data_IF_775266164870
#
_entry.id   IF_775266164870
#
_cell.length_a   1.000
_cell.length_b   1.000
_cell.length_c   1.000
_cell.angle_alpha   90.00
_cell.angle_beta   90.00
_cell.angle_gamma   90.00
#
_symmetry.space_group_name_H-M   'P 1'
#
loop_
_entity.id
_entity.type
_entity.pdbx_description
1 polymer ?
#
# COMPACT_ATOMS: atom_id res chain seq x y z
N UNK A 1 -14.72 4.03 11.25
CA UNK A 1 -15.73 4.29 10.41
C UNK A 1 -15.97 6.09 10.41
N UNK A 2 -16.51 6.63 11.16
CA UNK A 2 -17.29 7.60 11.59
C UNK A 2 -16.51 8.79 11.69
N UNK A 3 -15.42 8.91 12.13
CA UNK A 3 -14.12 10.03 11.71
C UNK A 3 -13.56 10.14 10.67
N UNK A 4 -13.80 9.44 9.55
CA UNK A 4 -13.52 9.09 8.43
C UNK A 4 -14.33 9.13 7.30
N UNK A 5 -16.00 9.73 7.70
CA UNK A 5 -17.07 9.90 7.15
C UNK A 5 -17.94 8.74 6.53
N UNK A 6 -17.43 7.34 7.11
CA UNK A 6 -18.57 6.46 6.92
C UNK A 6 -19.48 6.62 7.67
N UNK A 7 -20.89 6.46 7.17
CA UNK A 7 -22.09 6.56 7.44
C UNK A 7 -22.90 5.20 7.97
N UNK A 8 -22.52 3.90 7.15
CA UNK A 8 -23.18 2.71 7.45
C UNK A 8 -22.11 2.09 7.93
N UNK A 9 -22.46 1.42 9.49
CA UNK A 9 -21.03 0.40 10.42
C UNK A 9 -20.86 -1.12 9.52
N UNK A 10 -21.52 -1.21 8.70
CA UNK A 10 -21.10 -2.65 8.30
C UNK A 10 -20.03 -2.46 7.31
N UNK A 11 -19.25 -3.78 7.45
CA UNK A 11 -17.86 -3.38 6.39
C UNK A 11 -18.05 -3.87 5.55
N UNK A 12 -17.42 -2.49 4.42
CA UNK A 12 -17.80 -2.39 3.01
C UNK A 12 -16.95 -1.65 2.96
N UNK A 13 -16.69 -1.53 0.98
CA UNK A 13 -15.23 -0.79 0.51
C UNK A 13 -16.43 -0.13 -0.85
N UNK A 14 -15.57 0.45 -1.42
CA UNK A 14 -16.06 1.60 -2.09
C UNK A 14 -15.20 0.62 -3.70
N UNK A 15 -16.11 1.03 -5.09
CA UNK A 15 -15.37 0.98 -6.52
C UNK A 15 -15.76 1.94 -7.14
N UNK A 16 -14.77 3.13 -7.55
CA UNK A 16 -15.14 4.18 -8.65
C UNK A 16 -14.64 4.01 -10.10
N UNK A 17 -15.44 3.94 -10.90
CA UNK A 17 -14.71 3.76 -12.52
C UNK A 17 -15.39 5.19 -12.98
N UNK A 18 -14.36 5.32 -13.65
CA UNK A 18 -14.69 6.66 -14.76
C UNK A 18 -13.91 6.56 -16.32
N UNK A 19 -14.23 7.66 -17.12
CA UNK A 19 -13.38 7.62 -18.67
C UNK A 19 -12.44 8.58 -18.74
N UNK A 20 -12.30 9.13 -16.91
CA UNK A 20 -11.19 9.81 -16.99
C UNK A 20 -9.82 9.36 -16.15
N UNK A 21 -8.86 10.01 -15.62
CA UNK A 21 -7.71 9.99 -14.89
C UNK A 21 -7.56 10.90 -13.66
N UNK A 22 -8.05 10.05 -12.25
CA UNK A 22 -8.01 10.83 -11.11
C UNK A 22 -6.58 11.78 -11.11
N UNK A 23 -6.70 13.06 -10.09
CA UNK A 23 -5.39 13.63 -10.16
C UNK A 23 -4.28 12.98 -9.10
N UNK A 24 -4.24 12.26 -8.33
CA UNK A 24 -3.25 11.63 -7.69
C UNK A 24 -2.34 10.56 -8.35
N UNK A 25 -3.32 9.58 -9.66
CA UNK A 25 -3.01 8.60 -10.20
C UNK A 25 -2.09 9.30 -11.64
N UNK A 26 -2.82 10.10 -11.99
CA UNK A 26 -1.78 11.21 -13.23
C UNK A 26 -0.28 11.62 -12.90
N UNK A 27 -0.49 12.04 -11.24
CA UNK A 27 0.57 12.88 -10.62
C UNK A 27 1.40 11.34 -10.89
N UNK A 28 1.25 10.78 -10.34
CA UNK A 28 1.92 8.91 -10.02
C UNK A 28 2.78 8.49 -11.10
N UNK A 29 1.93 8.21 -12.36
CA UNK A 29 2.21 8.21 -13.52
C UNK A 29 3.07 8.67 -14.50
N UNK A 30 3.36 10.11 -14.12
CA UNK A 30 4.43 10.59 -14.42
C UNK A 30 5.38 10.52 -14.06
N UNK A 31 5.36 10.55 -12.50
CA UNK A 31 6.79 10.51 -12.05
C UNK A 31 7.37 9.29 -12.20
N UNK A 32 6.65 7.86 -12.23
CA UNK A 32 7.05 6.60 -12.10
C UNK A 32 7.55 6.69 -13.73
N UNK A 33 6.43 6.98 -14.42
CA UNK A 33 7.57 7.11 -15.88
C UNK A 33 9.02 7.77 -16.13
N UNK A 34 8.91 9.27 -15.65
CA UNK A 34 10.10 9.84 -15.57
C UNK A 34 11.35 9.36 -15.00
N UNK A 35 11.05 8.65 -13.84
CA UNK A 35 12.05 7.36 -13.29
C UNK A 35 12.75 6.50 -13.86
N UNK A 36 11.53 5.58 -14.23
CA UNK A 36 11.59 4.31 -15.22
C UNK A 36 12.47 4.60 -16.32
N UNK A 37 12.34 5.97 -17.27
CA UNK A 37 13.12 6.33 -18.49
C UNK A 37 14.52 6.77 -17.96
N UNK A 38 14.39 7.02 -16.90
CA UNK A 38 15.85 7.67 -15.98
C UNK A 38 17.09 6.02 -15.77
N UNK A 39 16.07 5.76 -14.94
CA UNK A 39 16.78 4.58 -14.10
C UNK A 39 16.75 2.84 -14.75
N UNK A 40 15.95 2.95 -15.70
CA UNK A 40 15.28 1.35 -16.38
C UNK A 40 14.87 0.48 -14.97
N UNK A 41 14.49 1.13 -14.10
CA UNK A 41 13.64 0.03 -13.22
C UNK A 41 12.21 0.70 -12.49
N UNK A 42 11.25 0.25 -11.96
CA UNK A 42 10.42 0.65 -11.74
C UNK A 42 10.77 1.50 -10.08
N UNK A 43 10.40 3.05 -9.92
CA UNK A 43 10.75 3.62 -8.55
C UNK A 43 9.95 2.37 -7.40
N UNK A 44 8.92 2.42 -7.24
CA UNK A 44 8.26 1.75 -5.97
C UNK A 44 9.06 0.71 -5.57
N UNK A 45 9.68 -0.31 -6.90
CA UNK A 45 10.64 -1.50 -6.27
C UNK A 45 11.74 -0.97 -5.33
N UNK A 46 12.92 -0.69 -6.57
CA UNK A 46 13.98 0.18 -5.66
C UNK A 46 13.77 0.66 -4.27
N UNK A 47 12.51 1.86 -4.16
CA UNK A 47 12.27 2.26 -2.96
C UNK A 47 11.82 0.72 -1.67
N UNK A 48 11.30 -0.31 -2.28
CA UNK A 48 10.59 -1.54 -1.68
C UNK A 48 12.24 -1.81 -0.96
N UNK A 49 13.05 -2.23 -2.22
CA UNK A 49 14.91 -2.84 -1.38
C UNK A 49 15.52 -1.78 -0.69
N UNK A 50 14.93 -0.60 -1.16
CA UNK A 50 15.78 -0.21 -0.36
C UNK A 50 15.41 0.05 1.45
N UNK A 51 14.06 0.49 1.27
CA UNK A 51 13.23 0.06 3.03
C UNK A 51 13.49 -1.76 3.73
N UNK A 52 13.41 -2.64 2.59
CA UNK A 52 14.11 -3.56 3.15
C UNK A 52 15.72 -4.01 3.58
N UNK A 53 16.49 -3.08 2.78
CA UNK A 53 17.86 -3.17 3.32
C UNK A 53 18.10 -2.23 4.88
N UNK A 54 17.70 -0.85 4.55
CA UNK A 54 17.28 -0.44 6.45
C UNK A 54 16.82 -0.67 6.87
N UNK A 55 15.45 -1.63 7.28
CA UNK A 55 14.50 -2.15 8.05
C UNK A 55 14.28 -0.69 8.99
N UNK A 56 14.64 0.09 8.95
CA UNK A 56 14.02 1.22 9.88
C UNK A 56 12.54 1.60 10.18
N UNK A 57 12.36 1.35 8.96
CA UNK A 57 10.23 1.99 8.50
C UNK A 57 9.70 0.25 8.30
N UNK A 58 10.10 -0.46 8.18
CA UNK A 58 9.62 -1.91 8.12
C UNK A 58 8.51 -1.95 9.05
N UNK A 59 7.16 -2.17 9.20
CA UNK A 59 6.17 -2.59 9.99
C UNK A 59 6.04 -4.12 9.85
N UNK A 60 6.16 -4.28 8.44
CA UNK A 60 5.37 -5.83 8.27
C UNK A 60 5.91 -6.27 7.39
N UNK A 61 6.63 -7.60 6.91
CA UNK A 61 7.20 -8.42 5.50
C UNK A 61 6.21 -9.65 5.62
N UNK A 62 6.11 -10.49 4.56
CA UNK A 62 6.17 -12.00 4.26
C UNK A 62 7.04 -11.83 2.77
N UNK A 63 6.84 -13.14 2.39
CA UNK A 63 7.14 -13.61 1.42
C UNK A 63 6.85 -12.52 -0.36
N UNK A 64 5.54 -12.57 -0.31
CA UNK A 64 5.40 -11.57 -1.49
C UNK A 64 4.96 -9.81 -0.89
N UNK A 65 4.73 -9.45 0.10
CA UNK A 65 4.39 -8.62 0.49
C UNK A 65 5.16 -7.80 1.36
N UNK A 66 4.94 -5.87 1.53
CA UNK A 66 5.57 -5.35 2.24
C UNK A 66 5.47 -4.00 2.73
N UNK A 67 4.67 -3.93 4.05
CA UNK A 67 4.53 -2.59 4.98
C UNK A 67 5.09 -2.14 5.35
N UNK A 68 5.49 -1.13 5.15
CA UNK A 68 6.24 0.42 5.45
C UNK A 68 5.53 1.39 5.96
N UNK A 69 6.01 2.10 6.87
CA UNK A 69 5.99 4.14 6.89
C UNK A 69 7.10 4.22 6.11
N UNK A 70 5.88 5.12 5.07
CA UNK A 70 6.52 5.67 4.03
C UNK A 70 8.14 6.79 4.52
N UNK A 71 9.16 7.34 3.72
CA UNK A 71 9.98 8.32 4.23
C UNK A 71 9.54 9.41 4.47
N UNK A 72 7.98 9.56 2.97
CA UNK A 72 7.53 10.97 2.90
C UNK A 72 5.83 10.64 3.62
N UNK A 73 5.85 10.13 4.41
CA UNK A 73 4.56 10.00 5.25
C UNK A 73 3.74 11.37 5.94
N UNK A 74 2.72 11.74 5.32
CA UNK A 74 1.98 12.33 5.90
C UNK A 74 0.74 12.52 6.51
N UNK A 75 0.69 11.41 7.55
CA UNK A 75 -0.50 10.56 8.41
C UNK A 75 0.90 10.17 9.36
N UNK A 76 0.07 10.44 10.65
CA UNK A 76 1.15 10.28 12.11
C UNK A 76 1.20 8.53 11.85
N UNK A 77 0.58 7.39 11.33
CA UNK A 77 0.48 6.36 11.14
C UNK A 77 0.50 5.81 9.71
N UNK A 78 0.78 6.75 8.86
CA UNK A 78 0.23 6.31 7.28
C UNK A 78 1.20 4.96 6.83
N UNK A 79 0.73 4.07 6.30
CA UNK A 79 1.74 2.52 5.82
C UNK A 79 1.15 2.79 4.19
N UNK A 80 2.30 2.55 3.91
CA UNK A 80 2.53 2.07 2.21
C UNK A 80 2.55 0.59 2.12
N UNK A 81 1.10 -0.02 1.73
CA UNK A 81 1.69 -1.84 1.28
C UNK A 81 1.98 -2.01 -0.03
N UNK A 82 3.03 -2.64 -0.25
CA UNK A 82 3.61 -3.11 -1.97
C UNK A 82 3.91 -4.22 -2.26
N UNK A 83 3.89 -4.73 -3.28
CA UNK A 83 4.54 -6.31 -3.52
C UNK A 83 5.55 -5.89 -3.93
N UNK A 84 6.40 -7.36 -3.67
CA UNK A 84 7.76 -7.44 -3.70
C UNK A 84 8.58 -7.47 -5.07
N UNK A 85 7.34 -8.52 -5.54
CA UNK A 85 7.82 -8.31 -7.28
C UNK A 85 6.72 -7.24 -7.86
N UNK A 86 7.70 -6.79 -8.97
CA UNK A 86 6.72 -5.93 -10.46
C UNK A 86 5.58 -6.64 -10.39
N UNK A 87 4.19 -6.24 -10.17
CA UNK A 87 2.66 -6.24 -10.23
C UNK A 87 2.09 -4.98 -10.98
N UNK A 88 1.69 -5.05 -12.06
CA UNK A 88 1.12 -3.26 -12.71
C UNK A 88 -0.14 -3.42 -12.79
N UNK A 89 -1.05 -4.39 -11.98
CA UNK A 89 -2.14 -4.43 -11.55
C UNK A 89 -2.91 -5.72 -10.99
N UNK A 90 -3.90 -5.33 -9.91
CA UNK A 90 -4.06 -6.38 -8.84
C UNK A 90 -4.32 -7.50 -9.53
N UNK A 91 -5.47 -7.77 -10.81
CA UNK A 91 -5.37 -9.23 -11.35
C UNK A 91 -4.19 -10.10 -11.80
N UNK A 92 -2.94 -9.36 -12.17
CA UNK A 92 -2.17 -10.08 -12.09
C UNK A 92 -1.06 -10.82 -10.93
N UNK A 93 -1.66 -10.33 -9.71
CA UNK A 93 -1.39 -11.43 -8.70
C UNK A 93 -1.47 -13.10 -8.76
N UNK A 94 -0.84 -14.10 -8.84
CA UNK A 94 -0.19 -15.09 -8.47
C UNK A 94 -1.64 -15.47 -7.04
N UNK A 95 -2.32 -16.69 -7.48
CA UNK A 95 -3.03 -17.30 -5.94
C UNK A 95 -2.31 -17.05 -4.57
N UNK A 96 -0.90 -17.65 -4.77
CA UNK A 96 0.07 -17.07 -3.23
C UNK A 96 0.32 -16.00 -2.81
N UNK A 97 0.40 -15.14 -4.19
CA UNK A 97 0.44 -13.51 -3.68
C UNK A 97 -1.04 -12.86 -3.44
N UNK A 98 -2.21 -13.41 -3.49
CA UNK A 98 -3.33 -13.31 -3.10
C UNK A 98 -3.31 -13.23 -1.66
N UNK A 99 -3.08 -14.79 -1.33
CA UNK A 99 -3.14 -15.61 0.09
C UNK A 99 -2.49 -14.53 0.88
N UNK A 100 -0.80 -14.17 0.32
CA UNK A 100 -0.18 -13.54 1.23
C UNK A 100 -0.87 -12.14 1.40
N UNK A 101 -1.32 -11.51 0.57
CA UNK A 101 -2.05 -10.07 0.47
C UNK A 101 -3.27 -10.51 1.63
N UNK A 102 -3.75 -11.58 1.83
CA UNK A 102 -5.12 -11.42 2.70
C UNK A 102 -4.33 -11.62 3.98
N UNK A 103 -3.71 -12.29 4.55
CA UNK A 103 -2.84 -12.33 5.72
C UNK A 103 -2.09 -10.90 5.72
N UNK A 104 -1.23 -10.68 5.41
CA UNK A 104 -0.54 -9.23 5.80
C UNK A 104 -1.64 -8.20 6.38
N UNK A 105 -2.35 -7.99 5.46
CA UNK A 105 -4.10 -7.01 5.32
C UNK A 105 -4.44 -7.23 7.13
N UNK A 106 -4.64 -8.65 6.99
CA UNK A 106 -5.26 -8.64 8.67
C UNK A 106 -4.17 -8.33 9.46
N UNK A 107 -2.76 -8.52 9.74
CA UNK A 107 -1.68 -8.28 10.79
C UNK A 107 -1.49 -6.86 10.21
N UNK A 108 -2.01 -6.44 9.51
CA UNK A 108 -1.60 -4.81 9.72
C UNK A 108 -2.56 -3.58 10.21
N UNK A 109 -3.91 -4.80 9.95
CA UNK A 109 -5.37 -4.11 10.52
C UNK A 109 -5.22 -4.30 12.25
N UNK A 110 -4.94 -5.12 12.46
CA UNK A 110 -4.71 -6.09 13.83
C UNK A 110 -3.58 -4.54 14.43
N UNK A 111 -3.02 -4.66 14.03
CA UNK A 111 -1.96 -3.89 14.74
C UNK A 111 -2.48 -2.30 15.05
N UNK A 112 -2.96 -2.16 13.57
CA UNK A 112 -3.58 -0.39 14.50
C UNK A 112 -4.71 -0.68 15.14
N UNK A 113 -5.44 -1.67 15.52
CA UNK A 113 -6.52 -1.60 16.25
C UNK A 113 -6.06 -1.66 17.61
N UNK A 114 -5.03 -2.46 17.76
CA UNK A 114 -4.05 -2.92 19.09
C UNK A 114 -2.80 -1.64 19.68
N UNK A 115 -2.90 -0.37 18.40
CA UNK A 115 -2.43 0.76 18.93
C UNK A 115 -3.03 1.66 19.78
N UNK A 116 -4.17 1.95 19.44
CA UNK A 116 -4.97 2.58 20.62
C UNK A 116 -5.88 1.85 21.59
N UNK A 117 -6.09 0.44 21.24
CA UNK A 117 -7.19 -0.56 21.54
C UNK A 117 -8.67 -0.28 21.36
N UNK A 118 -8.86 0.35 20.11
CA UNK A 118 -10.24 0.38 19.65
C UNK A 118 -10.07 0.21 18.11
N UNK A 119 -10.97 -0.13 17.49
CA UNK A 119 -11.38 0.07 16.30
C UNK A 119 -10.78 1.10 15.58
N UNK A 120 -9.66 0.76 14.93
CA UNK A 120 -8.90 2.04 14.32
C UNK A 120 -10.36 2.43 12.58
N UNK A 121 -9.92 4.06 12.96
CA UNK A 121 -10.65 4.41 11.67
C UNK A 121 -11.05 4.09 10.25
#
# INVERSE_FOLDING_TARGET
>A
GDAMGSSNPHPHGQIWAGDWLPNEVSKEEIQQKAYFAEHGRPLLLDYAELELREGNRVVLENDSWLVVVPYWALWPFETLLLPRRHVGHLPELTEPERGALAEIMQALLIRYDNLFQTSFP
#
